data_IF_957119701426
#
_entry.id   IF_957119701426
#
_cell.length_a   1.000
_cell.length_b   1.000
_cell.length_c   1.000
_cell.angle_alpha   90.00
_cell.angle_beta   90.00
_cell.angle_gamma   90.00
#
_symmetry.space_group_name_H-M   'P 1'
#
loop_
_entity.id
_entity.type
_entity.pdbx_description
1 polymer ?
#
# COMPACT_ATOMS: atom_id res chain seq x y z
N UNK A 1 80.81 40.42 30.75
CA UNK A 1 80.99 39.79 29.33
C UNK A 1 80.71 38.33 30.25
N UNK A 2 79.80 38.08 29.39
CA UNK A 2 79.42 36.71 28.92
C UNK A 2 77.98 36.78 29.01
N UNK A 3 77.80 36.38 27.80
CA UNK A 3 76.04 36.43 27.35
C UNK A 3 76.12 34.61 27.09
N UNK A 4 75.27 34.21 27.62
CA UNK A 4 74.15 33.21 27.34
C UNK A 4 73.10 32.99 27.84
N UNK A 5 72.19 33.46 26.96
CA UNK A 5 70.43 33.54 27.20
C UNK A 5 70.18 32.07 26.34
N UNK A 6 70.16 30.94 27.45
CA UNK A 6 69.53 29.85 26.69
C UNK A 6 67.90 29.75 26.37
N UNK A 7 67.27 29.81 25.23
CA UNK A 7 65.80 30.15 25.13
C UNK A 7 65.09 28.14 25.43
N UNK A 8 64.26 28.59 26.90
CA UNK A 8 63.59 27.63 27.06
C UNK A 8 62.15 27.23 25.85
N UNK A 9 62.16 26.31 25.37
CA UNK A 9 61.12 25.79 24.58
C UNK A 9 59.92 25.66 25.10
N UNK A 10 58.68 25.53 24.97
CA UNK A 10 57.68 25.63 25.44
C UNK A 10 56.71 24.28 25.23
N UNK A 11 57.87 23.01 24.92
CA UNK A 11 56.30 21.62 24.26
C UNK A 11 57.03 20.39 25.17
N UNK A 12 55.67 20.75 26.38
CA UNK A 12 55.45 19.73 27.07
C UNK A 12 54.42 18.41 26.29
N UNK A 13 55.34 17.35 26.32
CA UNK A 13 55.03 15.96 25.71
C UNK A 13 53.69 15.98 26.20
N UNK A 14 52.16 15.70 25.81
CA UNK A 14 51.00 15.27 25.74
C UNK A 14 51.20 13.85 26.27
N UNK A 15 50.80 13.67 27.89
CA UNK A 15 51.17 12.17 28.49
C UNK A 15 49.56 11.53 27.54
N UNK A 16 49.91 9.99 27.05
CA UNK A 16 48.86 9.28 25.99
C UNK A 16 48.28 9.02 27.30
N UNK A 17 46.60 9.12 26.57
CA UNK A 17 45.34 8.70 27.20
C UNK A 17 45.34 7.14 27.78
N UNK A 18 45.84 7.49 28.71
CA UNK A 18 44.82 5.77 29.66
C UNK A 18 44.10 5.65 29.96
N UNK A 19 43.00 6.21 29.76
CA UNK A 19 41.46 6.24 29.49
C UNK A 19 40.76 6.13 28.60
N UNK A 20 41.60 5.56 27.65
CA UNK A 20 40.93 5.11 26.09
C UNK A 20 40.96 3.38 26.02
N UNK A 21 41.97 2.78 26.48
CA UNK A 21 42.56 1.67 26.90
C UNK A 21 41.41 0.94 28.22
N UNK A 22 41.20 1.63 28.95
CA UNK A 22 40.33 0.62 29.37
C UNK A 22 38.57 0.83 29.13
N UNK A 23 38.47 1.91 28.57
CA UNK A 23 37.28 2.22 28.11
C UNK A 23 36.83 0.60 26.38
N UNK A 24 37.86 0.84 26.07
CA UNK A 24 37.92 -0.14 24.81
C UNK A 24 37.51 -1.56 25.19
N UNK A 25 38.57 -1.56 26.42
CA UNK A 25 38.77 -3.15 27.15
C UNK A 25 37.36 -3.68 27.77
N UNK A 26 36.53 -2.52 28.45
CA UNK A 26 35.16 -2.70 29.24
C UNK A 26 34.05 -3.06 27.76
N UNK A 27 34.13 -2.11 26.38
CA UNK A 27 33.42 -2.07 25.65
C UNK A 27 33.66 -3.76 25.00
N UNK A 28 34.95 -4.21 25.08
CA UNK A 28 35.14 -5.52 24.08
C UNK A 28 34.27 -6.75 25.36
N UNK A 29 34.92 -6.43 26.43
CA UNK A 29 34.14 -7.48 27.70
C UNK A 29 32.75 -7.73 27.57
N UNK A 30 31.98 -6.41 27.40
CA UNK A 30 30.68 -6.22 27.08
C UNK A 30 30.22 -7.03 26.27
N UNK A 31 30.73 -6.61 25.06
CA UNK A 31 30.96 -6.82 23.74
C UNK A 31 30.83 -8.86 23.51
N UNK A 32 31.49 -9.33 24.08
CA UNK A 32 32.00 -10.73 24.41
C UNK A 32 31.41 -11.52 25.63
N UNK A 33 30.91 -10.96 26.49
CA UNK A 33 29.79 -11.07 27.49
C UNK A 33 28.34 -11.22 26.78
N UNK A 34 28.13 -10.33 26.34
CA UNK A 34 26.84 -10.32 24.94
C UNK A 34 26.64 -10.92 23.70
N UNK A 35 27.72 -11.30 23.41
CA UNK A 35 27.70 -12.81 22.10
C UNK A 35 27.61 -14.20 22.86
N UNK A 36 28.14 -13.96 23.99
CA UNK A 36 28.27 -15.35 24.92
C UNK A 36 26.80 -15.48 25.36
N UNK A 37 25.90 -14.42 25.98
CA UNK A 37 24.68 -14.58 26.45
C UNK A 37 23.50 -14.89 24.88
N UNK A 38 24.07 -14.02 23.80
CA UNK A 38 23.23 -14.40 22.42
C UNK A 38 23.47 -15.99 22.46
N UNK A 39 24.98 -16.70 22.39
CA UNK A 39 24.86 -17.94 21.80
C UNK A 39 24.19 -19.00 23.15
N UNK A 40 24.28 -18.46 24.08
CA UNK A 40 23.39 -19.26 25.69
C UNK A 40 22.08 -18.91 25.32
N UNK A 41 22.03 -18.47 24.97
CA UNK A 41 20.08 -17.80 25.20
C UNK A 41 19.17 -17.83 23.81
N UNK A 42 20.20 -17.64 22.69
CA UNK A 42 19.57 -18.53 21.48
C UNK A 42 18.49 -19.71 21.73
N UNK A 43 17.59 -19.51 21.90
CA UNK A 43 16.61 -20.74 21.57
C UNK A 43 17.44 -21.48 19.89
N UNK A 44 17.74 -22.84 20.33
CA UNK A 44 17.55 -23.34 19.33
C UNK A 44 16.67 -23.48 18.08
N UNK A 45 16.15 -22.45 17.76
CA UNK A 45 15.22 -22.52 16.42
C UNK A 45 15.84 -23.57 15.93
N UNK A 46 15.69 -24.85 16.21
CA UNK A 46 15.75 -26.15 14.49
C UNK A 46 14.98 -25.96 13.34
N UNK A 47 15.60 -25.61 12.78
CA UNK A 47 15.24 -25.28 11.50
C UNK A 47 13.92 -26.30 10.93
N UNK A 48 12.79 -24.98 11.27
CA UNK A 48 11.57 -26.52 11.37
C UNK A 48 11.45 -26.72 9.61
N UNK A 49 11.47 -28.02 9.61
CA UNK A 49 11.42 -28.16 7.93
C UNK A 49 10.38 -27.21 7.27
N UNK A 50 10.91 -26.78 6.26
CA UNK A 50 10.32 -26.05 5.21
C UNK A 50 9.18 -26.85 4.30
N UNK A 51 7.78 -26.82 5.05
CA UNK A 51 6.50 -27.79 4.69
C UNK A 51 6.34 -27.19 2.80
N UNK A 52 6.04 -28.31 2.40
CA UNK A 52 5.46 -27.63 0.78
C UNK A 52 4.66 -26.77 0.86
N UNK A 53 4.67 -26.07 0.06
CA UNK A 53 3.61 -25.08 -0.26
C UNK A 53 2.18 -25.50 0.11
N UNK A 54 1.73 -26.88 -0.35
CA UNK A 54 0.38 -27.66 -0.11
C UNK A 54 0.02 -27.68 1.13
N UNK A 55 1.30 -28.80 1.92
CA UNK A 55 0.66 -28.68 3.11
C UNK A 55 0.54 -27.88 4.15
N UNK A 56 1.79 -26.73 3.70
CA UNK A 56 1.42 -25.51 4.99
C UNK A 56 0.43 -25.07 4.46
N UNK A 57 -0.40 -24.76 3.56
CA UNK A 57 -1.91 -24.81 2.88
C UNK A 57 -2.90 -25.51 4.04
N UNK A 58 -2.65 -26.64 3.57
CA UNK A 58 -3.65 -27.15 4.44
C UNK A 58 -3.50 -27.18 5.82
N UNK A 59 -2.44 -27.06 6.80
CA UNK A 59 -2.02 -27.32 8.08
C UNK A 59 -2.40 -25.91 8.25
N UNK A 60 -2.68 -24.71 7.93
CA UNK A 60 -3.03 -23.63 8.08
C UNK A 60 -4.81 -23.66 7.96
N UNK A 61 -5.33 -24.00 6.96
CA UNK A 61 -6.88 -24.43 7.17
C UNK A 61 -7.01 -24.85 8.25
N UNK A 62 -6.67 -25.95 8.72
CA UNK A 62 -7.10 -26.28 9.83
C UNK A 62 -6.71 -25.54 11.23
N UNK A 63 -6.22 -24.23 11.35
CA UNK A 63 -6.22 -23.40 12.24
C UNK A 63 -7.46 -22.51 12.13
N UNK A 64 -8.25 -23.32 13.32
CA UNK A 64 -9.90 -22.32 12.90
C UNK A 64 -9.96 -21.14 13.27
N UNK A 65 -8.99 -20.47 13.98
CA UNK A 65 -9.19 -18.98 14.42
C UNK A 65 -8.57 -18.11 12.91
N UNK A 66 -7.65 -18.57 12.07
CA UNK A 66 -6.96 -18.12 11.18
C UNK A 66 -8.49 -18.61 9.77
N UNK A 67 -8.44 -19.30 9.76
CA UNK A 67 -9.68 -19.60 8.82
C UNK A 67 -11.13 -18.00 9.43
N UNK A 68 -11.46 -18.32 10.24
CA UNK A 68 -12.44 -17.57 10.49
C UNK A 68 -12.18 -16.22 10.65
N UNK A 69 -11.32 -15.40 10.54
CA UNK A 69 -10.53 -14.41 10.49
C UNK A 69 -10.46 -14.23 8.71
N UNK A 70 -9.82 -15.19 7.86
CA UNK A 70 -9.38 -14.38 6.77
C UNK A 70 -10.47 -14.90 5.69
N UNK A 71 -11.71 -15.79 6.25
CA UNK A 71 -13.29 -15.79 5.34
C UNK A 71 -13.84 -14.73 5.70
N UNK A 72 -13.75 -14.23 6.84
CA UNK A 72 -14.29 -12.86 7.51
C UNK A 72 -13.91 -11.67 6.38
N UNK A 73 -12.79 -11.89 6.68
CA UNK A 73 -12.12 -10.54 6.15
C UNK A 73 -11.82 -10.21 4.02
N UNK A 74 -11.91 -11.64 3.85
CA UNK A 74 -12.51 -11.84 2.57
C UNK A 74 -14.16 -11.81 2.03
N UNK A 75 -14.39 -12.04 2.40
CA UNK A 75 -16.12 -11.36 2.68
C UNK A 75 -16.04 -10.06 2.35
N UNK A 76 -15.66 -9.15 3.93
CA UNK A 76 -15.80 -7.59 4.08
C UNK A 76 -14.94 -7.01 2.64
N UNK A 77 -13.75 -7.49 2.64
CA UNK A 77 -12.97 -7.02 0.95
C UNK A 77 -13.98 -6.99 -0.09
N UNK A 78 -14.82 -8.56 -0.45
CA UNK A 78 -15.53 -8.01 -1.65
C UNK A 78 -16.95 -7.14 -1.30
N UNK A 79 -17.26 -6.87 0.06
CA UNK A 79 -18.30 -6.00 0.50
C UNK A 79 -18.00 -4.50 0.22
N UNK A 80 -16.53 -4.34 0.80
CA UNK A 80 -15.77 -2.84 0.55
C UNK A 80 -15.92 -2.07 -1.25
N UNK A 81 -15.85 -3.51 -2.33
CA UNK A 81 -15.97 -3.22 -3.26
C UNK A 81 -17.21 -2.81 -3.94
N UNK A 82 -18.55 -3.53 -3.59
CA UNK A 82 -19.76 -3.44 -3.84
C UNK A 82 -20.28 -1.75 -3.05
N UNK A 83 -19.81 -1.34 -2.00
CA UNK A 83 -19.72 0.01 -1.71
C UNK A 83 -19.54 0.68 -2.69
N UNK A 84 -18.12 0.78 -3.40
CA UNK A 84 -17.37 1.63 -3.89
C UNK A 84 -18.58 1.71 -5.25
N UNK A 85 -18.96 0.75 -5.76
CA UNK A 85 -19.45 0.64 -7.36
C UNK A 85 -20.87 1.33 -6.87
N UNK A 86 -21.56 1.14 -5.25
CA UNK A 86 -22.59 1.73 -5.27
C UNK A 86 -22.48 3.14 -5.30
N UNK A 87 -21.43 3.55 -4.19
CA UNK A 87 -21.05 4.91 -4.22
C UNK A 87 -20.87 5.81 -5.19
N UNK A 88 -19.67 5.12 -6.11
CA UNK A 88 -19.32 5.73 -7.66
C UNK A 88 -21.03 5.83 -8.20
N UNK A 89 -21.86 5.11 -8.39
CA UNK A 89 -23.39 4.98 -9.32
C UNK A 89 -23.73 6.34 -8.84
N UNK A 90 -23.84 5.91 -7.12
CA UNK A 90 -25.29 7.07 -6.50
C UNK A 90 -24.76 8.35 -7.27
N UNK A 91 -23.35 8.39 -6.98
CA UNK A 91 -22.78 9.62 -7.01
C UNK A 91 -23.13 10.57 -8.33
N UNK A 92 -22.56 9.86 -9.55
CA UNK A 92 -22.79 9.99 -10.88
C UNK A 92 -24.20 9.97 -11.50
N UNK A 93 -25.29 9.09 -10.95
CA UNK A 93 -26.75 9.22 -11.03
C UNK A 93 -27.17 10.82 -10.80
N UNK A 94 -27.01 11.09 -9.45
CA UNK A 94 -27.46 12.58 -8.35
C UNK A 94 -26.45 13.92 -8.48
N UNK A 95 -25.51 13.44 -9.35
CA UNK A 95 -24.77 14.84 -9.73
C UNK A 95 -23.79 14.65 -11.43
N UNK A 96 -24.09 15.26 -11.83
CA UNK A 96 -23.19 15.44 -13.45
C UNK A 96 -21.30 15.77 -13.49
N UNK A 97 -21.88 16.38 -12.34
CA UNK A 97 -20.03 17.32 -11.81
C UNK A 97 -18.83 15.92 -11.60
N UNK A 98 -17.93 15.83 -12.15
CA UNK A 98 -16.74 15.38 -11.89
C UNK A 98 -16.34 15.47 -10.23
N UNK A 99 -17.08 16.27 -9.73
CA UNK A 99 -16.34 17.60 -8.80
C UNK A 99 -17.13 16.83 -7.52
N UNK A 100 -17.95 15.92 -7.53
CA UNK A 100 -18.97 15.00 -6.44
C UNK A 100 -18.04 13.81 -6.09
N UNK A 101 -17.17 13.67 -6.96
CA UNK A 101 -16.14 12.19 -6.81
C UNK A 101 -14.88 13.02 -5.98
N UNK A 102 -14.88 14.28 -6.66
CA UNK A 102 -12.87 14.54 -5.62
C UNK A 102 -13.34 14.27 -4.17
N UNK A 103 -15.12 14.53 -3.41
CA UNK A 103 -14.71 14.84 -1.98
C UNK A 103 -14.68 13.22 -1.42
N UNK A 104 -15.34 12.36 -2.07
CA UNK A 104 -15.03 10.70 -1.35
C UNK A 104 -13.88 10.19 -1.72
N UNK A 105 -13.16 10.64 -2.64
CA UNK A 105 -11.64 10.08 -2.80
C UNK A 105 -10.78 10.92 -1.77
N UNK A 106 -10.75 12.42 -1.71
CA UNK A 106 -10.24 12.67 -0.38
C UNK A 106 -11.06 12.38 1.75
N UNK A 107 -12.02 12.08 1.67
CA UNK A 107 -12.39 12.16 2.77
C UNK A 107 -12.08 10.19 2.65
N UNK A 108 -11.22 9.42 1.95
CA UNK A 108 -11.07 8.23 2.12
C UNK A 108 -9.43 8.41 2.60
N UNK A 109 -8.48 9.39 1.67
CA UNK A 109 -7.62 9.72 1.99
C UNK A 109 -6.93 10.23 3.32
N UNK A 110 -7.43 11.53 3.41
CA UNK A 110 -7.23 12.22 4.99
C UNK A 110 -7.48 11.45 6.21
N UNK A 111 -8.20 10.79 6.71
CA UNK A 111 -8.67 10.50 7.90
C UNK A 111 -7.23 9.05 7.78
N UNK A 112 -7.16 8.63 7.09
CA UNK A 112 -6.06 7.04 6.59
C UNK A 112 -4.77 7.80 6.94
N UNK A 113 -4.17 8.89 6.66
CA UNK A 113 -3.10 9.25 7.21
C UNK A 113 -2.58 9.92 8.66
N UNK A 114 -4.08 10.59 8.89
CA UNK A 114 -4.18 11.21 10.34
C UNK A 114 -4.31 10.47 11.53
N UNK A 115 -5.27 9.51 11.34
CA UNK A 115 -5.60 8.45 12.15
C UNK A 115 -4.59 7.25 11.90
N UNK A 116 -3.88 6.94 10.84
CA UNK A 116 -2.84 5.45 10.80
C UNK A 116 -2.10 5.67 12.04
N UNK A 117 -1.33 6.68 12.68
CA UNK A 117 -0.76 6.95 13.42
C UNK A 117 -0.78 6.44 15.09
N UNK A 118 -2.35 7.21 15.02
CA UNK A 118 -2.98 6.93 16.50
C UNK A 118 -3.18 5.28 16.55
N UNK A 119 -3.98 4.97 15.16
CA UNK A 119 -4.68 3.59 15.74
C UNK A 119 -3.62 2.43 16.00
N UNK A 120 -2.23 2.67 15.47
CA UNK A 120 -1.51 1.91 15.42
C UNK A 120 -0.95 1.85 17.32
N UNK A 121 -1.23 3.06 18.07
CA UNK A 121 -0.74 2.85 19.71
C UNK A 121 -2.20 2.51 19.97
N UNK A 122 -3.36 2.84 19.74
CA UNK A 122 -4.32 2.57 20.47
C UNK A 122 -4.57 0.60 20.43
N UNK A 123 -4.19 0.14 18.87
CA UNK A 123 -4.48 -1.72 18.75
C UNK A 123 -3.24 -2.56 20.03
N UNK A 124 -2.12 -1.35 20.27
CA UNK A 124 -1.30 -2.03 21.57
C UNK A 124 -1.52 -1.86 23.08
N UNK A 125 -2.74 -1.04 23.17
CA UNK A 125 -2.97 -0.52 24.86
C UNK A 125 -4.31 -1.52 24.70
N UNK A 126 -5.40 -1.64 23.92
CA UNK A 126 -6.53 -2.42 23.99
C UNK A 126 -6.70 -3.78 23.97
N UNK A 127 -7.67 -4.30 24.11
CA UNK A 127 -7.73 -5.87 23.38
C UNK A 127 -8.46 -5.95 22.17
N UNK A 128 -7.22 -6.14 21.08
CA UNK A 128 -7.12 -5.97 19.59
C UNK A 128 -8.71 -7.14 19.16
N UNK A 129 -9.40 -7.89 19.73
CA UNK A 129 -10.45 -8.54 19.31
C UNK A 129 -11.39 -7.61 19.58
N UNK A 130 -11.44 -6.89 20.69
CA UNK A 130 -12.69 -5.84 20.94
C UNK A 130 -12.52 -4.34 19.81
N UNK A 131 -11.37 -4.06 19.51
CA UNK A 131 -11.08 -2.97 18.52
C UNK A 131 -11.82 -3.84 17.42
N UNK A 132 -11.10 -4.86 16.82
CA UNK A 132 -11.90 -5.53 15.77
C UNK A 132 -13.16 -5.50 15.44
N UNK A 133 -13.66 -6.09 16.41
CA UNK A 133 -15.15 -6.01 16.40
C UNK A 133 -16.26 -4.89 16.55
N UNK A 134 -15.64 -4.00 17.35
CA UNK A 134 -15.78 -2.49 17.51
C UNK A 134 -15.79 -1.72 16.23
N UNK A 135 -14.32 -1.84 15.57
CA UNK A 135 -14.59 -1.42 13.99
C UNK A 135 -15.65 -1.67 13.03
N UNK A 136 -15.42 -2.96 12.99
CA UNK A 136 -15.84 -3.98 11.90
C UNK A 136 -18.28 -3.07 12.17
N UNK A 137 -18.29 -3.47 13.71
CA UNK A 137 -20.14 -2.73 13.49
C UNK A 137 -20.30 -1.42 13.53
N UNK A 138 -18.88 -0.43 13.69
CA UNK A 138 -19.36 0.87 13.64
C UNK A 138 -18.83 1.10 11.99
N UNK A 139 -18.41 0.24 10.90
CA UNK A 139 -18.16 0.34 9.41
C UNK A 139 -19.39 -0.09 9.17
N UNK A 140 -20.44 -1.34 9.83
CA UNK A 140 -21.39 -1.80 9.08
C UNK A 140 -22.18 -0.69 9.39
N UNK A 141 -22.59 0.25 10.70
CA UNK A 141 -23.54 1.15 10.71
C UNK A 141 -23.12 2.64 9.49
N UNK A 142 -21.88 2.45 9.37
CA UNK A 142 -21.39 3.80 8.66
C UNK A 142 -21.63 3.98 6.95
N UNK A 143 -21.44 2.49 6.74
CA UNK A 143 -22.52 1.97 5.72
C UNK A 143 -23.80 1.89 4.76
N UNK A 144 -24.33 1.77 6.01
CA UNK A 144 -25.67 2.14 6.51
C UNK A 144 -26.23 3.28 6.03
N UNK A 145 -25.42 4.61 6.58
CA UNK A 145 -25.70 5.60 6.34
C UNK A 145 -26.21 6.31 4.84
N UNK A 146 -25.09 5.71 4.12
CA UNK A 146 -25.30 6.21 2.63
C UNK A 146 -26.72 5.79 2.21
N UNK A 147 -27.77 4.88 2.59
CA UNK A 147 -28.99 4.77 2.53
C UNK A 147 -30.25 5.43 2.44
N UNK A 148 -29.58 6.87 3.59
CA UNK A 148 -30.10 7.76 3.96
C UNK A 148 -30.02 8.79 2.47
N UNK A 149 -28.98 9.22 1.60
CA UNK A 149 -28.78 9.65 0.66
C UNK A 149 -29.98 9.68 -0.21
N UNK A 150 -30.73 10.57 -0.89
CA UNK A 150 -32.32 10.74 -1.98
C UNK A 150 -31.56 11.99 -2.72
N UNK A 151 -30.66 12.90 -2.37
CA UNK A 151 -31.01 13.95 -3.61
C UNK A 151 -29.32 14.25 -3.46
N UNK A 152 -29.22 15.10 -4.35
CA UNK A 152 -27.59 15.78 -4.50
C UNK A 152 -26.92 16.29 -3.53
N UNK A 153 -27.78 17.03 -2.36
CA UNK A 153 -27.82 17.40 -1.54
C UNK A 153 -27.52 16.92 0.09
N UNK A 154 -27.86 15.82 -0.18
CA UNK A 154 -27.40 14.42 0.35
C UNK A 154 -26.11 13.86 1.08
N UNK A 155 -25.54 14.11 -0.57
CA UNK A 155 -24.06 13.75 -0.53
C UNK A 155 -22.91 13.65 0.34
N UNK A 156 -23.27 14.79 1.37
CA UNK A 156 -22.32 14.95 2.64
C UNK A 156 -22.41 13.91 3.06
N UNK A 157 -23.53 13.23 3.50
CA UNK A 157 -23.50 12.30 4.17
C UNK A 157 -22.98 10.93 4.07
N UNK A 158 -22.60 10.27 2.63
CA UNK A 158 -21.94 9.52 2.20
C UNK A 158 -20.10 10.03 2.56
N UNK A 159 -19.88 11.25 1.86
CA UNK A 159 -19.00 11.52 2.17
C UNK A 159 -18.30 11.31 3.67
N UNK A 160 -18.94 11.95 4.93
CA UNK A 160 -18.88 11.46 6.04
C UNK A 160 -18.53 10.24 6.28
N UNK A 161 -19.33 9.17 5.96
CA UNK A 161 -19.42 8.26 5.67
C UNK A 161 -18.11 7.43 5.48
N UNK A 162 -17.73 8.16 4.24
CA UNK A 162 -16.14 7.10 3.62
C UNK A 162 -15.17 8.09 4.58
N UNK A 163 -15.00 9.24 4.96
CA UNK A 163 -14.46 9.34 5.94
C UNK A 163 -14.09 8.90 7.53
N UNK A 164 -15.15 8.51 8.36
CA UNK A 164 -15.68 7.47 9.07
C UNK A 164 -14.94 5.71 8.83
N UNK A 165 -15.39 5.20 7.86
CA UNK A 165 -14.64 4.17 7.18
C UNK A 165 -13.42 3.88 7.33
N UNK A 166 -12.54 5.35 7.02
CA UNK A 166 -11.19 5.36 6.13
C UNK A 166 -10.89 5.52 7.63
N UNK A 167 -11.30 6.35 8.95
CA UNK A 167 -10.77 6.16 10.13
C UNK A 167 -10.78 5.06 11.04
N UNK A 168 -11.82 4.74 11.26
CA UNK A 168 -12.18 3.09 11.28
C UNK A 168 -10.89 2.37 10.99
N UNK A 169 -10.85 2.62 9.71
CA UNK A 169 -9.93 1.54 8.96
C UNK A 169 -8.45 1.64 9.52
N UNK A 170 -8.35 2.79 10.14
CA UNK A 170 -7.03 3.11 10.82
C UNK A 170 -6.16 2.55 11.65
N UNK A 171 -7.58 1.96 12.70
CA UNK A 171 -7.32 1.03 14.06
C UNK A 171 -7.72 0.10 13.61
N UNK A 172 -8.37 -1.06 12.86
CA UNK A 172 -8.48 -2.45 12.54
C UNK A 172 -7.53 -3.05 11.54
N UNK A 173 -6.59 -2.10 10.71
CA UNK A 173 -5.73 -2.89 9.80
C UNK A 173 -4.62 -3.20 11.15
N UNK A 174 -4.02 -2.30 11.59
CA UNK A 174 -2.72 -2.44 13.10
C UNK A 174 -3.10 -3.76 13.72
N UNK A 175 -4.25 -3.51 14.40
CA UNK A 175 -5.07 -4.63 15.42
C UNK A 175 -4.71 -5.89 14.88
N UNK A 176 -5.94 -6.22 13.62
CA UNK A 176 -5.75 -7.29 12.49
C UNK A 176 -4.30 -7.92 12.43
N UNK A 177 -3.44 -7.41 11.83
CA UNK A 177 -2.09 -7.62 11.66
C UNK A 177 -1.72 -7.86 12.91
N UNK A 178 -1.60 -7.47 13.88
CA UNK A 178 -0.76 -7.78 15.09
C UNK A 178 -1.23 -9.13 15.77
N UNK A 179 -2.86 -9.48 15.50
CA UNK A 179 -3.31 -10.39 15.65
C UNK A 179 -2.63 -12.14 15.07
N UNK A 180 -2.30 -12.29 13.89
CA UNK A 180 -2.02 -12.63 13.20
C UNK A 180 -0.98 -13.74 13.56
N UNK A 181 0.07 -13.44 14.27
CA UNK A 181 1.35 -14.24 14.99
C UNK A 181 0.79 -14.54 16.18
N UNK A 182 -0.32 -14.31 16.55
CA UNK A 182 -1.01 -15.43 17.87
C UNK A 182 -1.96 -16.21 17.38
N UNK A 183 -2.30 -16.52 16.47
CA UNK A 183 -3.34 -17.05 16.05
C UNK A 183 -2.52 -17.86 15.03
N UNK A 184 -1.12 -17.90 14.39
CA UNK A 184 -0.51 -18.80 13.48
C UNK A 184 0.82 -19.16 13.79
N UNK A 185 1.12 -20.44 14.10
CA UNK A 185 2.47 -21.11 14.10
C UNK A 185 3.46 -20.12 13.18
N UNK A 186 4.59 -19.97 13.76
CA UNK A 186 5.52 -19.19 13.30
C UNK A 186 6.21 -19.42 11.73
N UNK A 187 6.41 -20.66 11.28
CA UNK A 187 6.91 -21.69 10.24
C UNK A 187 5.14 -20.99 9.51
N UNK A 188 4.04 -20.82 9.54
CA UNK A 188 3.30 -20.88 8.78
C UNK A 188 2.68 -19.35 8.52
N UNK A 189 3.26 -18.37 8.96
CA UNK A 189 2.99 -16.85 8.96
C UNK A 189 3.80 -16.45 7.59
N UNK A 190 4.35 -16.43 7.19
CA UNK A 190 4.33 -16.39 5.29
C UNK A 190 3.48 -17.17 4.82
N UNK A 191 2.68 -18.30 4.65
CA UNK A 191 2.06 -18.56 4.12
C UNK A 191 0.08 -17.99 4.18
N UNK A 192 -0.08 -17.52 5.52
CA UNK A 192 -0.94 -16.96 6.24
C UNK A 192 -1.04 -15.87 5.43
N UNK A 193 0.21 -14.81 5.32
CA UNK A 193 -0.21 -12.96 5.20
C UNK A 193 -0.40 -13.65 3.78
N UNK A 194 0.59 -14.42 2.58
CA UNK A 194 0.05 -14.83 1.25
C UNK A 194 -0.99 -14.51 1.11
N UNK A 195 -1.98 -15.75 2.17
CA UNK A 195 -3.06 -16.14 1.76
C UNK A 195 -4.45 -14.90 2.05
N UNK A 196 -3.66 -13.61 3.01
CA UNK A 196 -4.30 -12.70 3.48
C UNK A 196 -4.19 -11.72 1.78
N UNK A 197 -3.07 -11.80 1.39
CA UNK A 197 -2.82 -11.00 0.40
C UNK A 197 -3.79 -10.89 -0.74
N UNK A 198 -3.58 -12.38 -1.04
CA UNK A 198 -4.38 -13.53 -2.08
C UNK A 198 -5.49 -13.35 -1.74
N UNK A 199 -6.45 -12.89 -1.00
CA UNK A 199 -7.95 -12.80 -0.83
C UNK A 199 -8.09 -10.82 -1.20
N UNK A 200 -7.18 -10.08 -0.82
CA UNK A 200 -7.37 -9.01 -1.31
C UNK A 200 -7.24 -8.80 -3.00
N UNK A 201 -6.29 -9.35 -3.38
CA UNK A 201 -6.37 -9.60 -5.18
C UNK A 201 -7.19 -9.99 -6.07
N UNK A 202 -8.04 -11.44 -5.01
CA UNK A 202 -9.46 -12.21 -5.38
C UNK A 202 -10.33 -10.79 -5.76
N UNK A 203 -10.78 -10.25 -3.93
CA UNK A 203 -11.71 -9.89 -4.14
C UNK A 203 -11.82 -8.26 -4.93
N UNK A 204 -10.81 -7.77 -5.26
CA UNK A 204 -10.18 -6.87 -6.33
C UNK A 204 -10.84 -7.13 -8.08
N UNK A 205 -11.00 -8.62 -8.67
CA UNK A 205 -11.03 -9.10 -9.35
C UNK A 205 -12.48 -9.42 -9.36
N UNK A 206 -13.20 -10.43 -8.73
CA UNK A 206 -14.63 -11.01 -8.42
C UNK A 206 -15.61 -9.76 -7.31
N UNK A 207 -14.93 -8.58 -6.62
CA UNK A 207 -15.93 -8.04 -5.89
C UNK A 207 -16.29 -6.96 -6.77
N UNK A 208 -15.90 -6.07 -8.10
CA UNK A 208 -16.57 -5.10 -8.58
C UNK A 208 -17.37 -5.68 -9.61
N UNK A 209 -17.51 -6.62 -10.33
CA UNK A 209 -18.30 -7.43 -10.73
C UNK A 209 -19.51 -8.02 -10.31
N UNK A 210 -19.11 -8.22 -9.56
CA UNK A 210 -20.51 -9.10 -8.26
C UNK A 210 -20.84 -7.70 -8.02
N UNK A 211 -20.12 -7.11 -7.29
CA UNK A 211 -20.73 -5.44 -7.01
C UNK A 211 -21.28 -4.68 -8.24
N UNK A 212 -21.15 -4.73 -9.31
CA UNK A 212 -21.86 -4.33 -10.54
C UNK A 212 -23.12 -4.63 -10.83
N UNK A 213 -22.86 -6.61 -10.73
CA UNK A 213 -23.91 -6.94 -10.70
C UNK A 213 -25.39 -7.37 -10.29
N UNK A 214 -24.73 -6.87 -8.68
CA UNK A 214 -25.79 -6.39 -7.25
C UNK A 214 -26.69 -4.87 -8.05
N UNK A 215 -25.63 -4.33 -8.14
CA UNK A 215 -26.17 -2.77 -8.71
C UNK A 215 -27.13 -3.11 -9.67
N UNK A 216 -26.84 -3.95 -10.96
CA UNK A 216 -27.84 -3.93 -11.89
C UNK A 216 -28.70 -4.14 -11.61
N UNK A 217 -28.99 -5.51 -11.03
CA UNK A 217 -30.46 -6.30 -10.71
C UNK A 217 -30.95 -5.73 -9.42
N UNK A 218 -30.26 -5.14 -8.69
CA UNK A 218 -30.96 -4.79 -7.13
C UNK A 218 -30.94 -3.34 -6.85
N UNK A 219 -30.17 -3.19 -7.48
CA UNK A 219 -29.79 -1.05 -6.88
C UNK A 219 -28.92 -1.04 -6.26
N UNK A 220 -28.26 0.08 -6.23
CA UNK A 220 -27.54 0.16 -5.36
C UNK A 220 -27.53 0.48 -4.07
N UNK A 221 -28.84 0.15 -3.31
CA UNK A 221 -29.09 0.24 -1.50
C UNK A 221 -28.83 -1.10 -1.38
N UNK A 222 -29.36 -2.34 -2.34
CA UNK A 222 -28.75 -4.00 -2.21
C UNK A 222 -27.12 -3.66 -1.67
N UNK A 223 -26.59 -3.26 -3.07
CA UNK A 223 -25.17 -3.05 -2.93
C UNK A 223 -24.29 -2.57 -1.68
N UNK A 224 -24.78 -1.78 -0.85
CA UNK A 224 -25.19 -0.87 0.56
C UNK A 224 -25.10 -2.16 2.02
N UNK A 225 -25.98 -2.90 1.84
CA UNK A 225 -26.70 -3.31 2.67
C UNK A 225 -26.15 -4.96 2.77
N UNK A 226 -25.10 -5.29 1.39
CA UNK A 226 -24.79 -6.96 1.40
C UNK A 226 -23.37 -6.17 1.86
N UNK A 227 -22.63 -4.75 1.96
CA UNK A 227 -21.34 -4.87 2.47
C UNK A 227 -21.56 -4.57 4.12
N UNK A 228 -22.57 -3.86 4.49
CA UNK A 228 -23.21 -3.59 5.84
C UNK A 228 -23.05 -4.83 6.73
N UNK A 229 -23.51 -6.37 5.93
CA UNK A 229 -23.78 -7.42 6.16
C UNK A 229 -22.68 -8.13 6.49
N UNK A 230 -21.84 -7.97 5.31
CA UNK A 230 -20.20 -8.83 5.38
C UNK A 230 -19.26 -8.23 6.83
N UNK A 231 -19.94 -7.32 7.00
CA UNK A 231 -18.69 -6.28 8.42
C UNK A 231 -19.47 -7.10 9.60
N UNK A 232 -20.70 -7.32 9.57
CA UNK A 232 -21.37 -7.90 10.77
C UNK A 232 -21.17 -9.25 10.66
N UNK A 233 -20.87 -9.77 9.45
CA UNK A 233 -20.41 -11.21 9.60
C UNK A 233 -18.84 -11.42 10.33
N UNK A 234 -18.02 -10.33 9.66
CA UNK A 234 -16.52 -10.51 10.22
C UNK A 234 -16.73 -10.34 11.56
N UNK A 235 -17.48 -9.18 11.98
CA UNK A 235 -17.46 -9.11 13.62
C UNK A 235 -17.84 -10.26 14.14
N UNK A 236 -18.77 -11.17 13.85
CA UNK A 236 -19.45 -12.54 14.42
C UNK A 236 -18.58 -13.53 14.22
N UNK A 237 -17.58 -13.44 13.23
CA UNK A 237 -16.49 -14.37 12.67
C UNK A 237 -15.31 -14.29 13.64
N UNK A 238 -14.69 -12.73 14.41
CA UNK A 238 -14.24 -12.78 15.04
C UNK A 238 -14.73 -12.83 16.47
N UNK A 239 -15.79 -12.76 17.03
CA UNK A 239 -16.25 -12.76 17.71
C UNK A 239 -16.32 -14.12 18.52
N UNK A 240 -16.36 -15.13 17.59
CA UNK A 240 -15.96 -16.67 17.88
C UNK A 240 -14.64 -17.20 17.92
N UNK A 241 -13.50 -16.45 17.12
CA UNK A 241 -12.31 -16.22 17.83
C UNK A 241 -12.20 -16.74 18.68
N UNK A 242 -10.95 -17.01 19.49
CA UNK A 242 -9.97 -17.31 20.31
C UNK A 242 -8.30 -16.67 20.47
N UNK A 243 -8.35 -15.46 20.22
CA UNK A 243 -7.50 -14.76 20.34
C UNK A 243 -6.36 -14.11 21.93
N UNK A 244 -5.87 -15.64 21.90
CA UNK A 244 -4.89 -15.19 23.14
C UNK A 244 -4.04 -13.33 23.24
N UNK A 245 -4.69 -13.30 25.04
CA UNK A 245 -4.39 -12.16 25.16
C UNK A 245 -3.28 -11.81 25.38
N UNK A 246 -3.06 -10.52 25.07
CA UNK A 246 -1.59 -9.77 25.28
C UNK A 246 -0.53 -10.35 26.06
N UNK A 247 0.23 -11.25 26.33
CA UNK A 247 1.07 -11.24 27.09
C UNK A 247 2.18 -10.19 27.58
N UNK A 248 1.84 -9.46 28.48
CA UNK A 248 2.24 -8.18 29.40
C UNK A 248 3.71 -8.48 29.64
N UNK A 249 4.72 -8.12 28.67
CA UNK A 249 6.43 -7.92 29.21
C UNK A 249 7.23 -7.80 27.96
N UNK A 250 7.02 -8.18 26.28
CA UNK A 250 7.69 -7.94 25.48
C UNK A 250 7.52 -7.03 24.53
N UNK A 251 6.90 -5.89 24.76
CA UNK A 251 6.61 -5.10 23.54
C UNK A 251 7.60 -3.72 24.34
N UNK A 252 8.17 -3.95 25.96
CA UNK A 252 7.81 -2.20 26.42
C UNK A 252 9.13 -1.86 26.24
N UNK A 253 10.50 -2.41 25.88
CA UNK A 253 12.29 -2.19 25.54
C UNK A 253 12.53 -1.16 24.65
N UNK A 254 12.15 -1.40 23.67
CA UNK A 254 12.39 -0.73 22.49
C UNK A 254 12.20 1.07 22.55
N UNK A 255 13.26 2.13 22.60
CA UNK A 255 12.97 2.83 22.29
C UNK A 255 12.42 3.65 21.02
N UNK A 256 10.53 3.94 21.29
CA UNK A 256 9.98 4.36 20.80
C UNK A 256 9.77 6.00 19.71
N UNK A 257 10.61 5.71 18.77
CA UNK A 257 11.32 6.69 18.26
C UNK A 257 9.60 7.44 17.75
N UNK A 258 9.40 8.49 17.63
CA UNK A 258 8.20 9.21 16.58
C UNK A 258 8.05 9.27 15.39
N UNK A 259 6.86 8.21 14.88
CA UNK A 259 7.09 7.85 13.52
C UNK A 259 7.08 9.36 12.21
N UNK A 260 6.99 10.62 12.92
CA UNK A 260 7.58 11.97 11.74
C UNK A 260 9.22 11.52 12.40
N UNK A 261 9.84 11.44 13.16
CA UNK A 261 11.40 11.26 13.18
C UNK A 261 11.62 9.52 12.31
N UNK A 262 10.66 8.85 12.41
CA UNK A 262 11.34 8.01 11.45
C UNK A 262 10.82 8.70 9.94
N UNK A 263 9.96 9.15 9.66
CA UNK A 263 9.21 9.46 8.10
C UNK A 263 10.53 10.93 7.96
N UNK A 264 11.05 11.78 8.81
CA UNK A 264 11.99 12.62 8.29
C UNK A 264 13.53 11.92 8.19
N UNK A 265 14.04 11.16 8.49
CA UNK A 265 15.00 9.86 8.24
C UNK A 265 14.87 9.38 6.98
N UNK A 266 13.54 9.35 6.97
CA UNK A 266 13.28 8.23 5.25
C UNK A 266 13.43 9.25 4.11
N UNK A 267 12.61 10.20 4.27
CA UNK A 267 12.51 11.44 3.20
C UNK A 267 13.76 11.78 3.40
N UNK A 268 14.66 12.37 4.55
CA UNK A 268 16.14 13.25 4.59
C UNK A 268 17.16 11.85 3.35
N UNK A 269 17.17 10.47 3.59
CA UNK A 269 17.98 9.85 2.69
C UNK A 269 17.69 9.84 2.00
N UNK A 270 15.78 9.86 1.34
CA UNK A 270 15.28 10.01 -0.49
C UNK A 270 16.12 11.30 -0.74
N UNK A 271 16.20 12.39 0.32
CA UNK A 271 16.85 13.51 -0.77
C UNK A 271 18.04 13.91 -0.55
N UNK A 272 18.83 13.33 -0.37
CA UNK A 272 20.45 13.41 -0.04
C UNK A 272 21.06 12.20 -1.34
N UNK A 273 19.88 11.21 -1.75
CA UNK A 273 20.49 9.99 -2.30
C UNK A 273 19.92 10.85 -3.80
N UNK A 274 21.03 10.99 -4.48
CA UNK A 274 20.85 11.34 -6.10
C UNK A 274 20.47 10.69 -6.66
N UNK A 275 20.19 8.83 -6.81
CA UNK A 275 19.31 7.82 -7.13
C UNK A 275 18.08 7.72 -6.62
N UNK A 276 17.75 7.53 -5.48
CA UNK A 276 16.38 7.52 -5.17
C UNK A 276 15.45 9.06 -5.74
N UNK A 277 16.56 10.46 -5.37
CA UNK A 277 15.78 11.80 -6.07
C UNK A 277 14.63 11.65 -7.37
N UNK A 278 15.37 10.41 -8.54
CA UNK A 278 14.97 10.37 -9.88
C UNK A 278 14.11 9.30 -9.64
N UNK A 279 13.64 8.20 -8.58
CA UNK A 279 12.76 7.84 -8.66
C UNK A 279 11.63 8.40 -8.57
N UNK A 280 11.71 9.09 -7.44
CA UNK A 280 10.42 9.75 -6.79
C UNK A 280 9.52 10.68 -8.00
N UNK A 281 10.30 11.36 -8.83
CA UNK A 281 8.83 11.62 -9.84
C UNK A 281 8.09 11.25 -10.99
N UNK A 282 9.33 9.65 -11.47
CA UNK A 282 8.25 8.39 -12.09
C UNK A 282 7.52 7.91 -11.41
N UNK A 283 7.83 7.81 -9.81
CA UNK A 283 6.94 7.12 -9.20
C UNK A 283 5.39 8.17 -9.01
N UNK A 284 5.42 9.21 -8.66
CA UNK A 284 4.84 10.28 -8.77
C UNK A 284 3.79 10.77 -10.41
N UNK A 285 4.72 9.96 -11.30
CA UNK A 285 3.72 10.27 -12.71
C UNK A 285 3.04 9.13 -13.05
N UNK A 286 3.59 7.80 -12.39
CA UNK A 286 2.90 6.35 -12.38
C UNK A 286 1.76 6.64 -11.48
N UNK A 287 1.59 7.13 -11.12
CA UNK A 287 0.77 7.43 -10.07
C UNK A 287 -1.04 8.72 -10.76
N UNK A 288 -0.36 9.36 -11.50
CA UNK A 288 -1.50 9.94 -12.06
C UNK A 288 -2.22 9.40 -12.76
N UNK A 289 -1.81 8.53 -13.82
CA UNK A 289 -2.70 7.99 -14.98
C UNK A 289 -3.54 7.40 -13.98
N UNK A 290 -3.45 6.13 -12.89
CA UNK A 290 -4.31 5.22 -12.57
C UNK A 290 -5.20 6.29 -11.73
N UNK A 291 -5.04 7.21 -11.18
CA UNK A 291 -5.77 8.00 -10.60
C UNK A 291 -6.89 8.97 -11.38
N UNK A 292 -6.98 9.23 -12.20
CA UNK A 292 -7.84 9.75 -13.45
C UNK A 292 -8.55 8.18 -14.07
N UNK A 293 -7.69 6.88 -14.05
CA UNK A 293 -8.51 5.62 -14.78
C UNK A 293 -9.77 5.26 -13.15
N UNK A 294 -9.24 5.44 -12.61
CA UNK A 294 -9.89 4.64 -11.33
C UNK A 294 -11.17 5.73 -10.72
N UNK A 295 -10.88 7.27 -10.94
CA UNK A 295 -12.03 7.78 -10.38
C UNK A 295 -12.72 8.40 -11.90
N UNK A 296 -12.57 8.67 -13.17
CA UNK A 296 -12.99 8.65 -14.17
C UNK A 296 -13.75 8.06 -15.11
N UNK A 297 -13.83 6.48 -14.70
CA UNK A 297 -13.80 5.27 -15.62
C UNK A 297 -15.41 5.58 -15.60
N UNK A 298 -15.92 5.23 -14.69
CA UNK A 298 -17.88 5.36 -14.65
C UNK A 298 -18.25 6.23 -15.24
N UNK A 299 -17.97 7.64 -15.12
CA UNK A 299 -18.71 8.83 -16.30
C UNK A 299 -18.09 9.10 -17.95
N UNK A 300 -16.55 8.54 -17.73
CA UNK A 300 -16.57 8.01 -19.35
C UNK A 300 -17.28 7.37 -19.76
N UNK A 301 -17.02 5.85 -19.41
CA UNK A 301 -18.18 4.63 -19.93
C UNK A 301 -19.59 5.03 -20.22
N UNK A 302 -20.11 5.43 -19.28
CA UNK A 302 -21.77 6.10 -19.15
C UNK A 302 -21.58 7.19 -19.96
N UNK A 303 -21.24 7.83 -20.38
CA UNK A 303 -21.07 9.00 -21.51
C UNK A 303 -21.29 8.72 -22.63
N UNK A 304 -20.19 7.63 -22.93
CA UNK A 304 -19.32 7.05 -24.64
C UNK A 304 -19.76 5.82 -24.99
N UNK A 305 -20.30 4.72 -24.10
CA UNK A 305 -20.87 3.73 -24.26
C UNK A 305 -22.26 3.12 -23.89
N UNK A 306 -22.51 4.23 -22.77
CA UNK A 306 -23.99 3.83 -22.40
C UNK A 306 -23.83 2.97 -21.19
N UNK A 307 -22.85 2.49 -20.82
CA UNK A 307 -22.43 1.94 -19.78
C UNK A 307 -22.97 1.85 -18.29
N UNK A 308 -23.21 0.50 -17.53
CA UNK A 308 -24.08 0.93 -16.24
C UNK A 308 -22.90 0.37 -15.30
N UNK A 309 -23.58 -0.07 -14.15
CA UNK A 309 -22.94 -0.80 -13.17
C UNK A 309 -22.12 -1.72 -13.31
N UNK A 310 -22.15 -2.95 -14.32
CA UNK A 310 -22.09 -3.87 -14.68
C UNK A 310 -20.61 -4.07 -15.70
N UNK A 311 -20.72 -3.21 -16.44
CA UNK A 311 -19.74 -3.20 -17.27
C UNK A 311 -18.29 -2.50 -16.57
N UNK A 312 -18.43 -1.18 -15.87
CA UNK A 312 -17.79 -0.84 -14.92
C UNK A 312 -16.87 -1.85 -14.22
N UNK A 313 -17.75 -2.49 -13.03
CA UNK A 313 -17.25 -3.78 -12.42
C UNK A 313 -16.27 -4.02 -13.26
N UNK A 314 -17.05 -5.35 -14.57
CA UNK A 314 -16.24 -6.00 -15.59
C UNK A 314 -14.48 -5.03 -15.73
N UNK A 315 -14.67 -3.78 -16.05
CA UNK A 315 -13.55 -3.24 -16.06
C UNK A 315 -12.77 -3.34 -15.07
N UNK A 316 -13.17 -2.67 -14.10
CA UNK A 316 -12.28 -2.93 -12.44
C UNK A 316 -12.03 -4.58 -12.68
N UNK A 317 -12.58 -5.84 -12.81
CA UNK A 317 -11.80 -6.84 -12.72
C UNK A 317 -11.01 -7.15 -13.78
N UNK A 318 -11.79 -6.60 -14.76
CA UNK A 318 -10.22 -6.95 -15.78
C UNK A 318 -8.62 -6.00 -15.55
N UNK A 319 -8.75 -4.86 -14.86
CA UNK A 319 -7.76 -4.35 -14.23
C UNK A 319 -7.01 -5.36 -12.89
N UNK A 320 -8.01 -6.12 -12.65
CA UNK A 320 -7.29 -7.07 -11.33
C UNK A 320 -6.74 -8.34 -11.94
N UNK A 321 -7.33 -8.89 -13.09
CA UNK A 321 -6.48 -10.11 -14.00
C UNK A 321 -5.22 -9.34 -14.44
N UNK A 322 -5.51 -8.25 -15.20
CA UNK A 322 -4.31 -7.47 -16.04
C UNK A 322 -3.23 -7.78 -14.66
N UNK A 323 -3.42 -6.92 -13.53
CA UNK A 323 -2.81 -7.02 -12.12
C UNK A 323 -2.34 -8.34 -11.90
N UNK A 324 -2.65 -9.29 -12.20
CA UNK A 324 -2.24 -10.54 -11.87
C UNK A 324 -1.16 -11.64 -13.03
N UNK A 325 -1.66 -11.09 -14.15
CA UNK A 325 -0.74 -11.67 -15.41
C UNK A 325 0.57 -10.98 -15.12
N UNK A 326 0.68 -9.64 -14.87
CA UNK A 326 1.41 -8.61 -14.76
C UNK A 326 2.65 -8.96 -13.60
N UNK A 327 2.03 -9.65 -12.53
CA UNK A 327 2.82 -10.30 -11.51
C UNK A 327 3.30 -11.60 -11.72
N UNK A 328 2.27 -12.46 -12.71
CA UNK A 328 3.05 -13.52 -13.18
C UNK A 328 4.65 -13.70 -14.40
N UNK A 329 4.18 -12.22 -14.85
CA UNK A 329 5.32 -12.15 -16.04
C UNK A 329 6.44 -11.42 -15.52
N UNK A 330 6.05 -10.72 -14.32
CA UNK A 330 7.34 -9.65 -14.07
C UNK A 330 8.53 -10.18 -13.12
N UNK A 331 8.66 -10.83 -13.14
CA UNK A 331 10.19 -12.09 -12.29
C UNK A 331 10.58 -12.55 -13.57
N UNK A 332 10.01 -12.90 -14.78
CA UNK A 332 10.74 -13.52 -16.01
C UNK A 332 11.16 -12.42 -16.61
N UNK A 333 10.49 -11.02 -16.73
CA UNK A 333 11.23 -9.54 -17.33
C UNK A 333 12.19 -9.33 -17.16
N UNK A 334 12.26 -9.10 -15.10
CA UNK A 334 13.30 -8.50 -14.28
C UNK A 334 14.51 -9.33 -14.53
N UNK A 335 14.52 -10.33 -14.88
CA UNK A 335 16.00 -11.33 -15.14
C UNK A 335 16.57 -10.62 -16.73
N UNK A 336 15.42 -10.87 -17.58
CA UNK A 336 15.88 -10.46 -18.90
C UNK A 336 16.19 -8.63 -19.38
N UNK A 337 15.68 -8.03 -19.04
CA UNK A 337 15.86 -6.80 -18.79
C UNK A 337 16.32 -5.70 -17.78
N UNK A 338 17.26 -4.66 -18.01
CA UNK A 338 17.42 -3.79 -16.51
C UNK A 338 16.11 -2.89 -16.37
N UNK A 339 16.01 -3.14 -14.66
CA UNK A 339 14.43 -2.60 -14.35
C UNK A 339 13.91 -1.49 -14.89
N UNK A 340 15.48 -0.73 -14.91
CA UNK A 340 14.69 0.99 -15.74
C UNK A 340 13.95 0.67 -17.22
N UNK A 341 14.74 -0.13 -18.00
CA UNK A 341 13.93 -0.23 -19.19
C UNK A 341 12.58 -0.87 -19.07
N UNK A 342 12.45 -1.60 -17.90
CA UNK A 342 11.06 -2.77 -17.92
C UNK A 342 10.38 -1.10 -17.26
N UNK A 343 10.52 -0.33 -16.58
CA UNK A 343 9.87 0.78 -15.63
C UNK A 343 9.44 1.67 -16.94
N UNK A 344 10.25 1.92 -17.89
CA UNK A 344 10.51 2.84 -19.25
C UNK A 344 8.93 2.78 -19.38
N UNK A 345 9.44 1.00 -20.21
CA UNK A 345 8.89 0.51 -21.54
C UNK A 345 6.70 0.22 -20.76
N UNK A 346 7.27 0.10 -19.47
CA UNK A 346 5.76 0.11 -18.74
C UNK A 346 4.92 0.67 -18.29
N UNK A 347 5.49 2.14 -18.56
CA UNK A 347 5.06 3.79 -18.72
C UNK A 347 4.72 3.91 -20.14
N UNK A 348 5.54 3.68 -21.15
CA UNK A 348 5.11 3.86 -22.27
C UNK A 348 3.66 3.13 -23.06
N UNK A 349 3.54 1.89 -22.45
CA UNK A 349 2.40 0.81 -22.47
C UNK A 349 1.07 1.23 -21.76
N UNK A 350 1.41 1.84 -20.84
CA UNK A 350 0.18 2.22 -19.86
C UNK A 350 -0.54 3.85 -19.83
N UNK A 351 0.47 4.46 -20.66
CA UNK A 351 0.26 5.34 -21.37
C UNK A 351 -0.90 5.30 -22.47
N UNK A 352 -0.60 4.64 -23.45
CA UNK A 352 -0.81 3.99 -24.49
C UNK A 352 -2.50 3.18 -24.45
N UNK A 353 -2.50 2.83 -23.29
CA UNK A 353 -4.06 1.82 -22.79
C UNK A 353 -4.54 3.06 -22.46
N UNK A 354 -3.83 4.36 -21.65
CA UNK A 354 -4.44 5.14 -21.31
C UNK A 354 -5.92 5.64 -22.20
N UNK A 355 -4.60 6.61 -23.48
CA UNK A 355 -5.16 6.44 -24.31
C UNK A 355 -6.15 6.18 -25.37
N UNK A 356 -5.75 4.77 -25.34
CA UNK A 356 -6.64 3.84 -25.87
C UNK A 356 -8.15 3.31 -25.35
N UNK A 357 -8.07 3.19 -23.96
CA UNK A 357 -9.20 3.38 -22.91
C UNK A 357 -9.86 4.73 -23.59
N UNK A 358 -9.32 6.04 -23.54
CA UNK A 358 -9.99 7.15 -23.88
C UNK A 358 -10.85 7.31 -25.22
N UNK A 359 -9.94 6.58 -26.28
CA UNK A 359 -11.15 6.44 -27.09
C UNK A 359 -11.51 5.32 -28.05
N UNK A 360 -11.75 3.91 -26.69
CA UNK A 360 -12.29 2.90 -27.14
C UNK A 360 -13.92 3.45 -27.71
N UNK A 361 -14.12 2.30 -28.84
CA UNK A 361 -15.54 2.68 -29.81
C UNK A 361 -16.09 1.52 -29.17
N UNK A 362 -15.51 0.26 -28.54
CA UNK A 362 -16.42 -0.90 -27.99
C UNK A 362 -15.61 -1.05 -26.87
N UNK A 363 -16.66 -2.22 -26.51
CA UNK A 363 -16.04 -2.05 -24.41
C UNK A 363 -15.09 -3.32 -24.41
N UNK A 364 -15.10 -3.93 -25.57
CA UNK A 364 -14.01 -5.19 -25.70
C UNK A 364 -12.53 -4.62 -25.50
N UNK A 365 -12.69 -2.97 -26.28
CA UNK A 365 -11.06 -2.12 -26.44
C UNK A 365 -10.71 -1.51 -25.05
N UNK A 366 -12.05 -1.57 -24.30
CA UNK A 366 -12.30 -0.73 -22.77
C UNK A 366 -11.60 -1.72 -22.11
N UNK A 367 -11.76 -3.03 -21.92
CA UNK A 367 -11.20 -4.45 -21.19
C UNK A 367 -10.26 -4.66 -21.95
N UNK A 368 -9.48 -4.88 -23.03
CA UNK A 368 -8.03 -4.82 -23.21
C UNK A 368 -7.29 -3.80 -22.81
N UNK A 369 -7.81 -2.34 -22.72
CA UNK A 369 -6.67 -1.55 -22.37
C UNK A 369 -6.58 -1.21 -20.96
N UNK A 370 -8.02 -1.83 -20.46
CA UNK A 370 -7.52 -1.90 -18.55
C UNK A 370 -6.66 -3.02 -17.93
N UNK A 371 -6.67 -4.34 -19.26
CA UNK A 371 -5.83 -5.61 -18.85
C UNK A 371 -4.44 -5.07 -18.75
N UNK A 372 -3.95 -4.35 -19.80
CA UNK A 372 -2.65 -3.86 -20.23
C UNK A 372 -2.35 -2.91 -19.33
N UNK A 373 -3.08 -1.95 -18.44
CA UNK A 373 -3.07 -1.07 -18.04
C UNK A 373 -2.56 -1.79 -16.46
N UNK A 374 -3.59 -2.57 -16.04
CA UNK A 374 -2.98 -3.47 -14.75
C UNK A 374 -2.01 -4.23 -14.83
N UNK A 375 -1.51 -4.70 -15.85
CA UNK A 375 -0.26 -5.53 -15.96
C UNK A 375 0.94 -4.33 -15.72
N UNK A 376 0.94 -3.50 -16.41
CA UNK A 376 1.98 -2.58 -16.64
C UNK A 376 1.80 -1.89 -14.95
N UNK A 377 1.21 -1.52 -14.57
CA UNK A 377 1.09 -0.76 -12.89
C UNK A 377 2.30 -2.09 -12.44
N UNK A 378 1.59 -3.11 -12.14
CA UNK A 378 2.45 -4.38 -11.09
C UNK A 378 3.66 -4.80 -11.39
N UNK A 379 3.93 -4.27 -13.13
CA UNK A 379 5.23 -4.51 -13.06
C UNK A 379 6.33 -3.14 -12.99
N UNK A 380 5.74 -2.26 -13.29
CA UNK A 380 6.36 -1.05 -13.14
C UNK A 380 6.50 -0.77 -11.74
N UNK A 381 5.97 -1.14 -10.87
CA UNK A 381 5.58 -0.74 -9.55
C UNK A 381 6.59 -1.81 -8.95
N UNK A 382 6.54 -3.08 -9.29
CA UNK A 382 7.42 -3.78 -8.19
C UNK A 382 8.93 -3.81 -8.55
N UNK A 383 9.08 -3.33 -10.07
CA UNK A 383 10.53 -2.75 -10.55
C UNK A 383 10.81 -1.55 -9.86
N UNK A 384 9.99 -0.65 -9.30
CA UNK A 384 10.46 0.77 -8.32
C UNK A 384 10.67 -0.09 -7.20
N UNK A 385 9.59 -0.36 -6.58
CA UNK A 385 9.93 -1.05 -5.79
C UNK A 385 11.19 -1.75 -5.22
N UNK A 386 11.91 -2.88 -5.99
CA UNK A 386 13.00 -3.41 -6.58
C UNK A 386 14.21 -2.08 -6.35
N UNK A 387 14.06 -1.36 -6.88
CA UNK A 387 15.30 -0.21 -7.51
C UNK A 387 15.32 0.75 -5.57
N UNK A 388 14.23 0.39 -4.96
CA UNK A 388 14.15 1.49 -3.75
C UNK A 388 14.97 0.97 -2.73
N UNK A 389 14.72 -0.80 -2.56
CA UNK A 389 14.89 -2.17 -1.64
C UNK A 389 16.25 -1.85 -1.48
N UNK A 390 16.92 -1.90 -3.39
CA UNK A 390 18.49 -2.28 -3.08
C UNK A 390 19.48 -0.90 -3.18
N UNK A 391 18.45 -0.11 -3.24
CA UNK A 391 19.87 1.41 -3.10
C UNK A 391 19.59 1.63 -1.50
N UNK A 392 18.74 1.31 -0.72
CA UNK A 392 18.43 1.80 0.57
C UNK A 392 19.20 0.64 1.45
N UNK A 393 20.26 1.14 2.07
CA UNK A 393 20.51 0.13 2.84
C UNK A 393 20.21 -0.27 4.61
N UNK A 394 20.26 -1.45 4.85
CA UNK A 394 19.36 -2.30 5.50
C UNK A 394 18.77 -1.28 6.66
N UNK A 395 19.75 -0.37 7.60
CA UNK A 395 19.00 0.21 8.60
C UNK A 395 18.33 0.85 8.38
N UNK A 396 17.94 1.26 7.20
CA UNK A 396 17.03 3.17 7.00
C UNK A 396 15.90 2.10 5.69
N UNK A 397 16.33 1.00 5.58
CA UNK A 397 15.05 0.57 4.27
C UNK A 397 13.61 0.39 4.64
N UNK A 398 13.27 -0.29 5.96
CA UNK A 398 12.23 0.45 6.15
C UNK A 398 11.68 1.96 6.38
N UNK A 399 11.85 2.56 6.63
CA UNK A 399 12.07 4.31 6.50
C UNK A 399 11.64 4.55 5.28
N UNK A 400 12.76 4.51 4.74
CA UNK A 400 12.66 4.88 3.11
C UNK A 400 11.69 4.02 2.17
N UNK A 401 10.95 2.68 2.63
CA UNK A 401 9.68 2.25 2.15
C UNK A 401 8.60 2.95 2.82
N UNK A 402 8.51 3.06 3.59
CA UNK A 402 7.37 4.06 4.46
C UNK A 402 6.99 5.35 3.80
N UNK A 403 8.36 6.49 3.28
CA UNK A 403 8.31 7.52 3.06
C UNK A 403 7.75 7.40 1.63
N UNK A 404 8.22 6.45 0.90
CA UNK A 404 8.17 6.36 -0.36
C UNK A 404 6.37 5.69 -1.01
N UNK A 405 5.87 4.88 -0.15
CA UNK A 405 4.38 4.58 0.35
C UNK A 405 3.36 5.49 0.86
N UNK A 406 3.86 6.87 0.94
CA UNK A 406 3.17 8.14 1.90
C UNK A 406 3.36 9.41 0.16
N UNK A 407 4.97 8.97 -0.11
CA UNK A 407 4.34 9.98 -1.56
C UNK A 407 3.18 9.38 -2.50
N UNK A 408 3.43 7.90 -2.36
CA UNK A 408 2.42 7.12 -3.60
C UNK A 408 0.96 7.58 -2.76
N UNK A 409 0.83 7.15 -2.01
CA UNK A 409 -1.16 7.67 -1.44
C UNK A 409 -1.23 8.91 -1.96
N UNK A 410 -0.21 10.17 -1.65
CA UNK A 410 -0.36 11.45 -1.69
C UNK A 410 -0.65 11.72 -2.99
N UNK A 411 0.34 11.16 -3.74
CA UNK A 411 0.60 11.55 -5.54
C UNK A 411 -0.84 10.91 -5.93
N UNK A 412 -1.26 9.81 -5.49
CA UNK A 412 -2.20 9.33 -6.26
C UNK A 412 -3.89 9.91 -5.64
N UNK A 413 -3.72 11.04 -4.25
CA UNK A 413 -5.15 11.35 -4.14
C UNK A 413 -4.87 12.97 -4.75
N UNK A 414 -3.65 13.81 -4.66
CA UNK A 414 -3.62 14.55 -5.79
C UNK A 414 -4.20 14.63 -7.25
N UNK A 415 -3.50 12.92 -7.73
CA UNK A 415 -4.19 12.48 -8.88
C UNK A 415 -5.58 12.48 -9.04
N UNK A 416 -6.05 11.92 -8.36
CA UNK A 416 -7.69 11.86 -8.28
C UNK A 416 -8.24 13.11 -8.22
N UNK A 417 -7.68 14.25 -7.55
CA UNK A 417 -8.36 15.13 -7.26
C UNK A 417 -8.14 16.24 -8.52
N UNK A 418 -6.87 16.22 -8.76
CA UNK A 418 -6.84 16.66 -10.05
C UNK A 418 -7.57 16.52 -11.32
N UNK A 419 -7.60 14.95 -11.38
CA UNK A 419 -8.90 14.55 -12.35
C UNK A 419 -10.03 15.28 -12.25
N UNK A 420 -10.58 15.36 -11.09
CA UNK A 420 -11.89 15.29 -11.06
C UNK A 420 -11.92 16.79 -11.29
N UNK A 421 -11.25 17.13 -10.83
CA UNK A 421 -11.09 18.81 -11.11
C UNK A 421 -11.08 19.49 -12.67
N UNK A 422 -10.02 18.82 -13.38
CA UNK A 422 -9.92 19.23 -15.16
C UNK A 422 -10.64 18.34 -15.70
N UNK A 423 -11.29 17.12 -15.68
CA UNK A 423 -12.42 16.66 -15.55
C UNK A 423 -13.85 17.26 -15.36
N UNK A 424 -13.93 18.27 -14.84
CA UNK A 424 -14.82 19.32 -14.30
C UNK A 424 -14.77 20.45 -15.73
N UNK A 425 -13.20 21.03 -16.00
CA UNK A 425 -13.28 22.18 -17.04
C UNK A 425 -12.88 21.47 -18.61
N UNK A 426 -12.47 20.80 -18.65
CA UNK A 426 -11.77 20.10 -20.08
C UNK A 426 -12.77 19.00 -20.45
N UNK A 427 -13.35 18.64 -19.64
CA UNK A 427 -14.03 16.92 -20.03
C UNK A 427 -13.12 15.71 -19.67
N UNK A 428 -13.69 14.71 -19.74
CA UNK A 428 -13.48 13.67 -18.94
C UNK A 428 -12.48 13.24 -20.16
N UNK A 429 -12.62 13.21 -21.25
CA UNK A 429 -11.74 12.46 -22.18
C UNK A 429 -10.56 13.16 -22.67
N UNK A 430 -10.64 14.44 -22.56
CA UNK A 430 -9.23 15.26 -22.83
C UNK A 430 -8.51 15.05 -21.60
N UNK A 431 -8.88 14.83 -20.12
CA UNK A 431 -7.95 15.02 -19.22
C UNK A 431 -7.04 13.16 -18.95
N UNK A 432 -8.32 12.25 -19.89
CA UNK A 432 -7.36 10.49 -19.94
C UNK A 432 -6.42 10.98 -21.17
N UNK A 433 -6.62 11.62 -22.37
CA UNK A 433 -5.39 12.05 -23.19
C UNK A 433 -4.39 12.31 -22.71
N UNK A 434 -4.76 13.56 -21.63
CA UNK A 434 -3.64 14.35 -20.96
C UNK A 434 -2.86 13.29 -20.25
N UNK A 435 -2.90 12.92 -19.19
CA UNK A 435 -3.12 12.07 -18.51
C UNK A 435 -1.89 10.32 -18.85
N UNK A 436 -2.46 9.68 -20.37
CA UNK A 436 -2.00 9.00 -21.27
C UNK A 436 -0.71 9.54 -21.39
N UNK A 437 -0.50 10.81 -22.44
CA UNK A 437 0.57 11.38 -22.86
C UNK A 437 1.44 11.68 -22.01
N UNK A 438 0.91 12.12 -20.53
CA UNK A 438 2.38 12.49 -19.82
C UNK A 438 2.69 11.21 -19.34
N UNK A 439 2.12 10.21 -19.11
CA UNK A 439 2.43 9.04 -18.71
C UNK A 439 3.86 8.67 -19.53
N UNK A 440 3.43 8.45 -20.89
CA UNK A 440 4.48 7.95 -22.01
C UNK A 440 5.06 8.92 -21.74
N UNK A 441 5.84 10.36 -21.89
CA UNK A 441 6.60 11.15 -22.19
C UNK A 441 7.14 10.84 -20.79
N UNK A 442 6.50 10.21 -19.51
CA UNK A 442 7.47 10.05 -18.66
C UNK A 442 8.34 8.82 -18.54
N UNK A 443 7.62 7.80 -19.48
CA UNK A 443 8.23 6.29 -19.74
C UNK A 443 9.24 6.81 -20.51
N UNK A 444 9.49 7.68 -21.29
CA UNK A 444 10.68 7.67 -22.38
C UNK A 444 11.43 8.24 -21.40
N UNK A 445 11.24 9.74 -20.61
CA UNK A 445 12.29 10.32 -19.76
C UNK A 445 12.73 9.43 -18.93
N UNK A 446 11.87 8.26 -18.23
CA UNK A 446 12.22 7.59 -17.55
C UNK A 446 13.77 5.95 -17.82
N UNK A 447 13.60 5.89 -19.13
CA UNK A 447 14.56 5.28 -19.89
C UNK A 447 16.04 5.44 -20.21
N UNK A 448 15.96 7.49 -19.67
CA UNK A 448 17.43 8.09 -19.35
C UNK A 448 17.80 8.44 -18.02
N UNK A 449 16.74 8.85 -17.25
CA UNK A 449 17.00 9.61 -16.41
C UNK A 449 17.32 8.30 -14.79
N UNK A 450 17.02 7.23 -15.49
CA UNK A 450 16.99 5.71 -14.20
C UNK A 450 17.92 5.05 -14.70
N UNK A 451 19.09 5.25 -15.79
CA UNK A 451 19.73 4.00 -16.09
C UNK A 451 21.02 4.51 -15.21
N UNK A 452 21.71 5.50 -14.69
CA UNK A 452 22.59 5.74 -13.72
C UNK A 452 22.23 5.22 -12.20
N UNK A 453 21.05 4.62 -11.71
CA UNK A 453 20.67 4.23 -10.75
C UNK A 453 20.71 2.94 -10.99
N UNK A 454 20.42 2.11 -12.40
CA UNK A 454 20.46 1.33 -12.79
C UNK A 454 21.70 0.32 -13.07
N UNK A 455 22.64 0.66 -12.87
CA UNK A 455 24.29 1.02 -13.31
C UNK A 455 24.71 0.60 -11.71
N UNK A 456 24.13 1.70 -10.95
CA UNK A 456 24.48 1.19 -9.43
C UNK A 456 24.46 -0.24 -8.95
N UNK A 457 23.15 -0.16 -9.15
CA UNK A 457 22.15 -1.58 -8.93
C UNK A 457 23.12 -2.67 -10.06
N UNK A 458 23.75 -2.80 -10.85
CA UNK A 458 23.95 -3.89 -11.13
C UNK A 458 25.74 -3.88 -11.14
N UNK A 459 26.19 -2.99 -10.64
CA UNK A 459 27.35 -3.23 -9.58
C UNK A 459 27.44 -3.73 -7.98
N UNK A 460 26.34 -3.45 -7.73
CA UNK A 460 25.97 -3.83 -5.86
C UNK A 460 25.77 -5.28 -5.75
N UNK A 461 25.19 -6.02 -7.26
CA UNK A 461 24.49 -7.43 -7.80
C UNK A 461 25.68 -7.92 -7.93
N UNK A 462 26.83 -7.75 -8.64
CA UNK A 462 27.89 -8.32 -9.23
C UNK A 462 28.99 -8.05 -8.52
N UNK A 463 28.92 -8.16 -6.96
CA UNK A 463 30.47 -7.87 -5.81
C UNK A 463 29.64 -8.98 -4.68
N UNK A 464 28.41 -9.35 -4.93
CA UNK A 464 27.53 -10.21 -4.00
C UNK A 464 27.62 -11.39 -4.55
#
# INVERSE_FOLDING_TARGET
MDTDRIRENPYHPCQPVSRSTAQAKLIMEESSLLLQTVQETGPERAAQPVLPRREAVHALLEQRDFVLLWVGQLLSQIGDQCLLIAAVTLITHLSASPLALLIPALSLALPQVLFGLVGGVIADRIDRRWVMIASDLLRALLVLAALLVRTASDLWILYLAAAGLAMVGAFFYPARNASIPNIVPDHLLLVANGMIQGSYILALIVGPTLAGSIVELWGWSAAIIFDSATFVFSAATILVMRIPALRNGESALAPRRTLWQDMRVGLGFIYHSPSLRRILPVTGVATLGIGAVVLLAIPHLKVRLGAGGLEYGGAMSALGIGSILGGLVAARLSRRFPLHILVGWMLVLAGGAIVGFAYAPVYLVVLLSVVILGMCIVIARGALDTMVQTLSPDEVRGRVQSAVALIVAAGTALAEGLSAFLGHFLGVQTVFVAAGLITVAAGFATLYTLREAALLIGRIRGSA
#
